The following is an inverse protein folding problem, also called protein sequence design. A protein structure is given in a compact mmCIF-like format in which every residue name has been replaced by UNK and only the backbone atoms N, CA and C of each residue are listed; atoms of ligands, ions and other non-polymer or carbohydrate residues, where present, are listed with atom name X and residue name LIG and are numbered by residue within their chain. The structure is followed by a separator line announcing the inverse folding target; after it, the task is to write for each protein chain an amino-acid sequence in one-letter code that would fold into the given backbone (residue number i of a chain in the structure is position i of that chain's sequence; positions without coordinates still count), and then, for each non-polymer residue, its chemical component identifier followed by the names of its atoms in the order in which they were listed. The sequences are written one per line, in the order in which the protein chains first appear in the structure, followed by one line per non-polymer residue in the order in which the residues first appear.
data_IF_585025033375
#
_entry.id   IF_585025033375
#
_cell.length_a   1.000
_cell.length_b   1.000
_cell.length_c   1.000
_cell.angle_alpha   90.00
_cell.angle_beta   90.00
_cell.angle_gamma   90.00
#
_symmetry.space_group_name_H-M   'P 1'
#
loop_
_entity.id
_entity.type
_entity.pdbx_description
1 polymer ?
#
# COMPACT_ATOMS: atom_id res chain seq x y z
N UNK A 1 17.84 -15.15 3.98
CA UNK A 1 18.10 -15.32 5.59
C UNK A 1 16.99 -15.57 6.23
N UNK A 2 15.48 -14.24 5.97
CA UNK A 2 14.30 -14.94 6.73
C UNK A 2 13.61 -15.97 6.73
N UNK A 3 13.54 -16.76 5.00
CA UNK A 3 13.09 -18.05 5.30
C UNK A 3 13.43 -18.75 5.90
N UNK A 4 15.01 -19.22 5.83
CA UNK A 4 15.84 -20.42 6.99
C UNK A 4 15.49 -19.94 8.35
N UNK A 5 15.76 -18.65 8.42
CA UNK A 5 15.20 -18.22 10.44
C UNK A 5 13.68 -18.71 10.29
N UNK A 6 12.63 -18.49 9.76
CA UNK A 6 11.51 -19.08 9.99
C UNK A 6 11.00 -19.97 10.00
N UNK A 7 12.01 -20.95 8.84
CA UNK A 7 11.85 -22.98 9.54
C UNK A 7 12.19 -22.86 10.47
N UNK A 8 13.36 -22.04 10.80
CA UNK A 8 14.49 -22.79 12.27
C UNK A 8 13.72 -22.36 13.11
N UNK A 9 13.02 -21.20 13.45
CA UNK A 9 12.18 -20.91 14.52
C UNK A 9 10.99 -21.37 15.08
N UNK A 10 10.34 -21.44 13.87
CA UNK A 10 8.82 -22.71 14.13
C UNK A 10 9.44 -24.15 14.28
N UNK A 11 10.65 -24.82 13.66
CA UNK A 11 10.82 -26.41 14.79
C UNK A 11 11.30 -26.23 15.51
N UNK A 12 11.80 -25.21 16.08
CA UNK A 12 12.25 -25.06 17.93
C UNK A 12 11.00 -24.94 18.62
N UNK A 13 10.51 -24.09 17.98
CA UNK A 13 8.91 -23.49 18.64
C UNK A 13 8.11 -25.00 18.81
N UNK A 14 7.80 -25.44 18.08
CA UNK A 14 7.16 -26.62 18.02
C UNK A 14 7.92 -28.13 18.95
N UNK A 15 9.14 -28.18 19.01
CA UNK A 15 10.15 -29.11 19.79
C UNK A 15 9.35 -28.84 21.33
N UNK A 16 9.84 -27.37 21.70
CA UNK A 16 9.59 -26.65 22.75
C UNK A 16 8.64 -26.66 23.78
N UNK A 17 7.19 -26.43 22.64
CA UNK A 17 6.47 -26.72 23.49
C UNK A 17 5.41 -28.08 23.29
N UNK A 18 5.95 -28.87 22.22
CA UNK A 18 5.41 -30.47 22.20
C UNK A 18 4.45 -30.68 21.05
N UNK A 19 3.78 -29.68 20.12
CA UNK A 19 3.13 -29.46 19.47
C UNK A 19 3.42 -29.87 17.82
N UNK A 20 4.51 -30.87 17.37
CA UNK A 20 4.91 -30.97 16.50
C UNK A 20 4.30 -32.22 15.61
N UNK A 21 3.54 -33.45 16.79
CA UNK A 21 3.44 -34.32 15.78
C UNK A 21 1.86 -34.27 14.89
N UNK A 22 0.99 -33.18 15.33
CA UNK A 22 0.13 -33.14 14.27
C UNK A 22 0.34 -31.71 12.91
N UNK A 23 1.60 -31.69 13.31
CA UNK A 23 1.74 -29.95 12.34
C UNK A 23 2.89 -30.68 10.82
N UNK A 24 2.09 -30.31 9.74
CA UNK A 24 2.49 -30.40 8.87
C UNK A 24 3.45 -29.36 8.50
N UNK A 25 5.10 -29.52 8.45
CA UNK A 25 6.33 -29.23 8.75
C UNK A 25 6.28 -28.41 7.11
N UNK A 26 6.21 -29.21 6.45
CA UNK A 26 6.07 -28.80 5.18
C UNK A 26 4.47 -27.96 4.99
N UNK A 27 3.41 -28.45 5.17
CA UNK A 27 2.56 -27.37 4.70
C UNK A 27 3.22 -25.53 5.35
N UNK A 28 3.57 -25.57 6.67
CA UNK A 28 4.03 -24.72 6.89
C UNK A 28 5.01 -23.59 6.46
N UNK A 29 5.78 -25.01 5.99
CA UNK A 29 7.09 -23.85 4.88
C UNK A 29 6.37 -23.46 3.85
N UNK A 30 5.47 -24.42 3.13
CA UNK A 30 4.90 -23.86 1.48
C UNK A 30 3.83 -22.28 2.28
N UNK A 31 3.61 -22.39 3.16
CA UNK A 31 2.81 -21.04 3.70
C UNK A 31 3.78 -19.88 3.55
N UNK A 32 4.85 -19.94 3.82
CA UNK A 32 6.35 -18.99 3.90
C UNK A 32 6.30 -18.79 2.38
N UNK A 33 5.92 -19.43 0.94
CA UNK A 33 6.08 -18.93 -0.14
C UNK A 33 5.07 -18.39 -0.86
N UNK A 34 3.36 -18.81 0.01
CA UNK A 34 1.98 -18.54 -0.86
C UNK A 34 1.47 -18.94 0.33
N UNK A 35 0.61 -17.78 0.83
CA UNK A 35 -0.30 -18.32 2.22
C UNK A 35 -1.70 -17.60 1.81
N UNK A 36 -2.95 -18.32 2.63
CA UNK A 36 -4.25 -17.77 2.41
C UNK A 36 -4.66 -16.40 2.08
N UNK A 37 -3.46 -15.44 2.31
CA UNK A 37 -3.64 -14.09 2.11
C UNK A 37 -2.82 -13.67 0.67
N UNK A 38 -1.83 -14.21 -0.11
CA UNK A 38 -1.84 -14.05 -1.59
C UNK A 38 -2.84 -13.96 -2.61
N UNK A 39 -2.49 -13.65 -3.65
CA UNK A 39 -3.07 -13.17 -4.33
C UNK A 39 -3.50 -14.37 -4.99
N UNK A 40 -4.68 -15.02 -5.21
CA UNK A 40 -5.69 -15.54 -6.11
C UNK A 40 -6.94 -14.58 -6.87
N UNK A 41 -7.03 -15.33 -7.79
CA UNK A 41 -8.11 -14.56 -9.18
C UNK A 41 -9.47 -14.67 -8.46
N UNK A 42 -9.96 -15.82 -7.81
CA UNK A 42 -11.64 -15.95 -6.79
C UNK A 42 -11.40 -15.34 -5.74
N UNK A 43 -10.39 -14.64 -5.35
CA UNK A 43 -10.21 -14.11 -3.69
C UNK A 43 -10.50 -12.86 -3.82
N UNK A 44 -10.53 -11.92 -4.97
CA UNK A 44 -10.80 -10.58 -5.03
C UNK A 44 -11.30 -10.04 -6.29
N UNK A 45 -12.27 -8.94 -6.17
CA UNK A 45 -12.34 -8.72 -7.10
C UNK A 45 -12.98 -7.36 -7.04
N UNK A 46 -13.58 -6.80 -8.22
CA UNK A 46 -12.79 -4.71 -8.24
C UNK A 46 -14.77 -4.93 -8.34
N UNK A 47 -15.45 -3.58 -7.61
CA UNK A 47 -16.88 -3.23 -7.37
C UNK A 47 -16.78 -1.94 -7.37
N UNK A 48 -17.58 -1.01 -7.98
CA UNK A 48 -18.15 0.37 -8.64
C UNK A 48 -18.51 1.39 -7.13
N UNK A 49 -18.02 2.46 -7.19
CA UNK A 49 -18.83 3.10 -5.83
C UNK A 49 -18.95 4.70 -6.67
N UNK A 50 -19.74 5.16 -5.64
CA UNK A 50 -19.89 6.33 -6.23
C UNK A 50 -19.28 7.79 -5.31
N UNK A 51 -18.70 7.38 -4.53
CA UNK A 51 -17.85 8.15 -3.53
C UNK A 51 -16.23 7.77 -3.22
N UNK A 52 -15.40 8.83 -3.51
CA UNK A 52 -13.87 8.69 -2.65
C UNK A 52 -13.33 9.36 -1.85
N UNK A 53 -12.70 9.30 -0.69
CA UNK A 53 -12.64 10.60 0.30
C UNK A 53 -10.97 11.42 -0.55
N UNK A 54 -10.93 12.76 0.08
CA UNK A 54 -10.55 13.48 -0.15
C UNK A 54 -8.69 12.88 -0.43
N UNK A 55 -7.75 13.40 -0.63
CA UNK A 55 -6.42 12.54 -1.01
C UNK A 55 -5.94 12.41 0.38
N UNK A 56 -5.88 13.76 1.30
CA UNK A 56 -5.43 13.82 2.85
C UNK A 56 -6.34 12.31 3.72
N UNK A 57 -7.22 12.74 3.69
CA UNK A 57 -8.13 11.32 3.98
C UNK A 57 -8.18 9.74 3.81
N UNK A 58 -7.57 10.04 2.70
CA UNK A 58 -7.20 8.86 1.95
C UNK A 58 -5.79 8.11 2.08
N UNK A 59 -4.72 8.87 2.49
CA UNK A 59 -3.89 9.03 3.16
C UNK A 59 -3.36 8.42 4.59
N UNK A 60 -4.57 9.39 5.25
CA UNK A 60 -4.32 9.33 6.66
C UNK A 60 -4.95 7.91 6.70
N UNK A 61 -6.52 7.38 5.94
CA UNK A 61 -6.70 6.16 6.37
C UNK A 61 -5.94 5.07 6.31
N UNK A 62 -4.82 5.10 5.03
CA UNK A 62 -3.95 4.03 4.97
C UNK A 62 -2.80 4.04 5.98
N UNK A 63 -1.83 4.99 6.55
CA UNK A 63 -1.12 5.36 6.97
C UNK A 63 -1.21 5.83 8.59
N UNK A 64 -2.58 5.52 9.11
CA UNK A 64 -3.20 6.11 10.06
C UNK A 64 -2.31 6.89 11.11
N UNK A 65 -1.88 8.20 10.14
CA UNK A 65 -1.22 9.38 10.41
C UNK A 65 -2.00 10.41 9.69
N UNK A 66 -1.92 11.51 10.42
CA UNK A 66 -2.62 12.74 9.91
C UNK A 66 -1.89 13.30 9.41
N UNK A 67 -2.66 13.79 7.76
CA UNK A 67 -1.91 14.14 6.71
C UNK A 67 -2.24 15.70 6.30
N UNK A 68 -2.10 16.93 6.14
CA UNK A 68 -2.60 18.21 5.97
C UNK A 68 -2.06 18.76 4.40
N UNK A 69 -2.90 19.41 3.89
CA UNK A 69 -2.65 19.79 2.74
C UNK A 69 -1.70 21.14 2.74
N UNK A 70 -0.66 21.10 2.29
CA UNK A 70 0.03 22.60 2.41
C UNK A 70 0.42 22.58 0.52
N UNK A 71 0.59 23.96 0.15
CA UNK A 71 0.11 24.51 -1.31
C UNK A 71 1.90 24.84 -1.21
N UNK A 72 2.16 24.79 -2.69
CA UNK A 72 3.54 25.20 -3.16
C UNK A 72 3.56 26.50 -3.46
N UNK A 73 4.88 27.64 -2.78
CA UNK A 73 4.95 28.74 -3.11
C UNK A 73 5.89 28.77 -4.08
N UNK A 74 7.18 28.38 -3.92
CA UNK A 74 7.95 28.86 -4.97
C UNK A 74 8.80 27.45 -5.07
N UNK A 75 9.54 27.35 -5.98
CA UNK A 75 10.73 26.35 -6.28
C UNK A 75 12.03 27.19 -7.06
N UNK A 76 12.99 26.84 -6.13
CA UNK A 76 14.62 27.61 -6.80
C UNK A 76 15.54 26.75 -7.08
N UNK A 77 16.13 26.34 -8.26
CA UNK A 77 17.27 25.82 -8.10
C UNK A 77 18.61 26.53 -7.58
N UNK A 78 19.31 25.83 -6.69
CA UNK A 78 20.10 26.28 -5.95
C UNK A 78 21.60 26.19 -6.37
N UNK A 79 21.84 25.42 -6.77
CA UNK A 79 22.86 25.18 -7.95
C UNK A 79 23.04 26.20 -9.48
N UNK A 80 24.19 26.37 -9.78
CA UNK A 80 24.77 26.91 -10.82
C UNK A 80 23.75 26.20 -12.14
N UNK A 81 23.57 27.05 -13.22
CA UNK A 81 23.05 26.31 -14.21
C UNK A 81 23.81 25.33 -15.14
N UNK A 82 25.01 25.66 -14.94
CA UNK A 82 26.05 24.71 -15.64
C UNK A 82 26.51 23.29 -14.43
N UNK A 83 25.63 23.12 -13.60
CA UNK A 83 26.25 22.25 -12.77
C UNK A 83 25.17 20.56 -13.45
N UNK A 84 25.99 19.53 -13.28
CA UNK A 84 25.46 18.11 -13.94
C UNK A 84 24.29 17.93 -12.84
N UNK A 85 24.41 18.68 -12.07
CA UNK A 85 23.29 17.96 -10.82
C UNK A 85 22.39 18.91 -10.31
N UNK A 86 21.46 18.82 -9.76
CA UNK A 86 19.93 19.94 -9.14
C UNK A 86 19.83 19.37 -8.02
N UNK A 87 19.86 20.87 -7.42
CA UNK A 87 19.09 20.45 -5.88
C UNK A 87 18.31 21.81 -5.80
N UNK A 88 17.27 21.80 -4.95
CA UNK A 88 16.31 22.51 -5.26
C UNK A 88 15.50 23.39 -3.40
N UNK A 89 15.60 24.30 -3.64
CA UNK A 89 14.78 25.07 -2.48
C UNK A 89 12.85 25.21 -2.89
N UNK A 90 12.40 24.72 -1.94
CA UNK A 90 10.82 24.83 -2.10
C UNK A 90 10.78 25.68 -0.86
N UNK A 91 9.55 26.48 -0.87
CA UNK A 91 8.53 27.01 0.29
C UNK A 91 7.30 26.40 -0.34
N UNK A 92 6.57 26.18 0.92
CA UNK A 92 4.96 25.76 1.17
C UNK A 92 4.38 26.42 2.14
N UNK A 93 3.49 26.80 1.51
CA UNK A 93 2.58 27.58 2.60
C UNK A 93 1.43 26.35 3.18
N UNK A 94 1.55 26.32 4.53
CA UNK A 94 1.44 25.69 5.76
C UNK A 94 -0.62 25.30 5.50
N UNK A 95 -0.87 26.51 5.31
CA UNK A 95 -2.20 27.14 5.06
C UNK A 95 -3.11 27.11 6.26
N UNK A 96 -2.08 27.99 7.01
CA UNK A 96 -2.28 27.99 8.79
C UNK A 96 -2.63 26.86 9.89
N UNK A 97 -2.74 25.60 9.33
CA UNK A 97 -2.54 23.86 9.85
C UNK A 97 -1.39 24.39 11.23
N UNK A 98 -2.45 24.39 12.11
CA UNK A 98 -1.53 24.35 13.40
C UNK A 98 -0.53 23.08 13.91
N UNK A 99 -1.10 22.07 13.23
CA UNK A 99 -0.51 20.75 13.01
C UNK A 99 0.96 20.99 12.01
N UNK A 100 1.11 22.06 11.48
CA UNK A 100 2.18 22.14 10.70
C UNK A 100 3.33 22.98 11.45
N UNK A 101 3.10 23.32 11.88
CA UNK A 101 3.95 24.01 13.09
C UNK A 101 4.99 23.61 13.79
N UNK A 102 6.28 24.02 13.68
CA UNK A 102 7.75 23.12 14.11
C UNK A 102 8.63 23.86 14.45
N UNK A 103 9.33 23.18 14.81
CA UNK A 103 10.98 23.87 15.43
C UNK A 103 11.82 23.74 14.48
N UNK A 104 13.07 24.24 14.28
CA UNK A 104 14.21 23.98 14.01
C UNK A 104 14.85 22.95 13.89
N UNK A 105 15.16 21.57 13.65
CA UNK A 105 15.56 20.33 13.78
C UNK A 105 14.40 19.41 13.17
N UNK A 106 13.21 19.80 13.32
CA UNK A 106 12.33 18.84 13.13
C UNK A 106 12.00 18.34 11.72
N UNK A 107 11.18 17.45 11.36
CA UNK A 107 11.24 16.88 9.71
C UNK A 107 9.81 16.81 9.39
N UNK A 108 9.83 17.26 7.70
CA UNK A 108 8.55 17.23 7.02
C UNK A 108 8.20 16.38 6.27
N UNK A 109 7.71 14.88 6.56
CA UNK A 109 6.74 14.41 5.64
C UNK A 109 6.14 14.13 4.80
N UNK A 110 6.56 14.07 3.70
CA UNK A 110 6.17 14.06 2.62
C UNK A 110 5.67 13.11 1.81
N UNK A 111 4.11 12.87 1.24
CA UNK A 111 3.65 11.91 0.43
C UNK A 111 3.74 12.14 -1.48
N UNK A 112 4.66 11.67 -1.97
CA UNK A 112 4.87 11.98 -3.33
C UNK A 112 3.25 11.35 -4.33
N UNK A 113 3.64 11.84 -5.16
CA UNK A 113 2.77 11.73 -6.79
C UNK A 113 4.05 10.66 -7.27
N UNK A 114 3.61 9.22 -8.06
CA UNK A 114 4.43 8.71 -9.21
C UNK A 114 4.06 9.79 -10.60
N UNK A 115 5.35 9.61 -11.45
CA UNK A 115 5.28 9.85 -12.50
C UNK A 115 3.64 9.79 -13.20
N UNK A 116 3.17 10.09 -14.43
CA UNK A 116 2.07 9.93 -14.96
C UNK A 116 2.09 9.15 -16.19
N UNK A 117 3.30 9.09 -16.85
CA UNK A 117 3.55 7.91 -18.12
C UNK A 117 3.78 6.71 -17.55
N UNK A 118 4.39 6.61 -16.12
CA UNK A 118 4.90 5.30 -15.73
C UNK A 118 3.55 4.56 -15.18
N UNK A 119 2.55 5.48 -14.77
CA UNK A 119 0.81 5.00 -14.18
C UNK A 119 0.93 4.66 -15.13
N UNK A 120 0.19 5.47 -16.10
CA UNK A 120 -0.48 4.94 -17.76
C UNK A 120 0.30 4.20 -18.36
N UNK A 121 1.48 3.68 -18.82
CA UNK A 121 2.41 2.99 -19.10
C UNK A 121 2.30 1.45 -18.18
N UNK A 122 2.00 1.49 -16.60
CA UNK A 122 1.19 0.20 -15.99
C UNK A 122 -0.03 -0.26 -16.44
N UNK A 123 -0.69 0.97 -16.28
CA UNK A 123 -2.20 0.58 -16.38
C UNK A 123 -2.47 0.00 -17.93
N UNK A 124 -1.88 0.47 -18.92
CA UNK A 124 -1.94 -0.03 -20.27
C UNK A 124 -1.36 -1.61 -20.37
N UNK A 125 -0.49 -2.16 -19.46
CA UNK A 125 -0.39 -3.13 -19.27
C UNK A 125 -1.20 -4.09 -18.68
N UNK A 126 -2.25 -3.95 -17.81
CA UNK A 126 -2.98 -4.69 -17.32
C UNK A 126 -4.07 -5.06 -18.03
N UNK A 127 -4.20 -6.60 -17.71
CA UNK A 127 -5.24 -7.68 -18.58
C UNK A 127 -6.49 -7.16 -18.29
N UNK A 128 -7.08 -6.69 -16.79
CA UNK A 128 -8.50 -6.86 -16.67
C UNK A 128 -9.02 -5.70 -16.00
N UNK A 129 -8.12 -4.24 -16.43
CA UNK A 129 -8.42 -3.47 -15.72
C UNK A 129 -9.66 -2.50 -16.04
N UNK A 130 -10.32 -1.81 -14.94
CA UNK A 130 -11.23 -1.26 -14.64
C UNK A 130 -11.01 0.31 -15.46
N UNK A 131 -12.15 0.76 -15.90
CA UNK A 131 -11.67 1.91 -16.84
C UNK A 131 -11.15 3.16 -15.95
N UNK A 132 -10.25 3.69 -16.20
CA UNK A 132 -9.30 4.81 -15.53
C UNK A 132 -10.18 6.34 -15.04
N UNK A 133 -10.95 6.33 -15.47
CA UNK A 133 -11.69 7.44 -14.06
C UNK A 133 -12.96 7.10 -13.40
N UNK A 134 -13.11 5.68 -13.20
CA UNK A 134 -14.26 4.98 -12.15
C UNK A 134 -13.72 4.63 -10.70
N UNK A 135 -14.54 5.03 -10.08
CA UNK A 135 -14.02 5.21 -8.59
C UNK A 135 -14.79 3.43 -7.89
N UNK A 136 -13.55 2.85 -7.53
CA UNK A 136 -13.99 1.44 -7.00
C UNK A 136 -13.07 1.12 -5.82
N UNK A 137 -13.31 -0.05 -5.31
CA UNK A 137 -13.24 -0.10 -3.92
C UNK A 137 -12.78 -1.92 -4.47
N UNK A 138 -11.66 -2.56 -3.52
CA UNK A 138 -11.46 -3.78 -3.04
C UNK A 138 -11.91 -4.67 -2.58
N UNK A 139 -12.67 -5.72 -2.95
CA UNK A 139 -13.60 -6.67 -2.05
C UNK A 139 -12.26 -7.81 -1.96
N UNK A 140 -12.61 -8.58 -0.97
CA UNK A 140 -12.05 -9.79 -0.55
C UNK A 140 -13.19 -10.75 -0.38
N UNK A 141 -12.95 -12.04 -0.77
CA UNK A 141 -13.70 -13.16 -0.31
C UNK A 141 -13.16 -13.86 1.00
N UNK A 142 -13.79 -13.39 2.24
CA UNK A 142 -13.79 -14.11 2.96
C UNK A 142 -14.61 -15.47 3.78
N UNK A 143 -13.60 -16.48 3.93
CA UNK A 143 -14.21 -17.74 4.31
C UNK A 143 -13.77 -17.69 5.84
N UNK A 144 -14.98 -18.23 6.51
CA UNK A 144 -15.17 -18.76 7.73
C UNK A 144 -15.54 -19.69 8.23
N UNK A 145 -14.85 -21.13 8.63
CA UNK A 145 -14.67 -22.43 8.66
C UNK A 145 -15.91 -22.87 10.15
N UNK A 146 -16.95 -23.20 9.66
CA UNK A 146 -17.99 -23.43 10.78
C UNK A 146 -18.08 -24.93 10.91
N UNK A 147 -18.72 -25.08 12.35
CA UNK A 147 -19.02 -26.69 12.41
C UNK A 147 -20.41 -27.18 11.44
N UNK A 148 -20.92 -26.31 10.41
CA UNK A 148 -21.81 -26.22 9.45
C UNK A 148 -21.19 -26.44 8.32
N UNK A 149 -19.80 -26.09 8.13
CA UNK A 149 -19.34 -25.96 6.94
C UNK A 149 -18.87 -24.99 6.42
N UNK A 150 -18.17 -24.11 5.39
CA UNK A 150 -17.16 -22.97 4.98
C UNK A 150 -18.80 -21.76 4.63
N UNK A 151 -18.92 -20.75 5.39
CA UNK A 151 -19.56 -19.73 5.08
C UNK A 151 -18.63 -18.76 4.40
N UNK A 152 -18.71 -18.83 3.12
CA UNK A 152 -17.96 -17.11 2.36
C UNK A 152 -18.89 -16.25 1.83
N UNK A 153 -18.34 -15.07 2.47
CA UNK A 153 -18.52 -13.35 2.33
C UNK A 153 -17.96 -12.86 1.45
N UNK A 154 -18.09 -12.00 0.79
CA UNK A 154 -17.49 -10.44 0.42
C UNK A 154 -17.38 -9.76 1.25
N UNK A 155 -16.40 -8.97 1.51
CA UNK A 155 -16.21 -8.37 2.46
C UNK A 155 -14.93 -6.75 1.71
N UNK A 156 -15.48 -5.97 2.11
CA UNK A 156 -13.91 -4.89 1.79
C UNK A 156 -12.46 -5.02 2.57
N UNK A 157 -11.49 -4.82 1.33
CA UNK A 157 -10.83 -4.77 1.65
C UNK A 157 -9.94 -3.17 1.88
N UNK A 158 -10.16 -3.07 3.41
CA UNK A 158 -9.95 -1.39 3.70
C UNK A 158 -8.14 -1.69 3.79
N UNK A 159 -7.22 -1.80 3.11
CA UNK A 159 -6.12 -1.59 3.17
C UNK A 159 -5.98 -0.31 2.44
N UNK A 160 -6.78 -0.07 0.82
CA UNK A 160 -6.84 1.12 0.36
C UNK A 160 -8.21 1.42 -0.12
N UNK A 161 -8.52 3.00 0.66
CA UNK A 161 -10.07 3.49 0.25
C UNK A 161 -10.54 3.40 -1.26
N UNK A 162 -11.41 3.99 -1.33
CA UNK A 162 -12.20 3.68 -2.27
C UNK A 162 -11.89 4.97 -3.31
N UNK A 163 -11.03 4.58 -4.84
CA UNK A 163 -10.48 5.34 -5.28
C UNK A 163 -10.46 4.94 -7.24
N UNK A 164 -10.18 6.11 -8.15
CA UNK A 164 -9.66 5.22 -9.65
C UNK A 164 -8.56 4.42 -9.23
N UNK A 165 -8.27 3.66 -10.26
CA UNK A 165 -7.27 2.80 -10.41
C UNK A 165 -5.67 3.93 -11.04
N UNK A 166 -5.83 4.86 -11.03
CA UNK A 166 -5.10 5.75 -11.45
C UNK A 166 -4.45 6.79 -10.38
N UNK A 167 -5.15 7.16 -9.81
CA UNK A 167 -5.19 7.09 -7.98
C UNK A 167 -4.00 6.74 -7.37
N UNK A 168 -4.61 5.03 -7.18
CA UNK A 168 -4.20 3.83 -6.38
C UNK A 168 -2.62 4.25 -6.78
N UNK A 169 -2.47 3.93 -8.32
CA UNK A 169 -0.83 3.86 -8.44
C UNK A 169 -0.33 4.69 -8.52
N UNK A 170 -1.05 6.10 -8.64
CA UNK A 170 -0.30 7.32 -8.73
C UNK A 170 0.18 8.04 -6.89
N UNK A 171 -0.89 7.91 -6.10
CA UNK A 171 -0.23 8.48 -4.81
C UNK A 171 -0.29 7.18 -3.81
N UNK A 172 -0.50 5.25 -3.27
CA UNK A 172 -0.77 4.91 -2.73
C UNK A 172 -0.22 3.57 -2.47
N UNK A 173 0.56 3.66 -3.88
CA UNK A 173 1.14 2.13 -4.14
C UNK A 173 2.93 2.47 -4.78
N UNK A 174 3.76 1.74 -4.23
CA UNK A 174 5.21 1.99 -4.67
C UNK A 174 5.05 0.80 -6.52
N UNK A 175 5.00 1.39 -7.07
CA UNK A 175 5.27 0.96 -8.71
C UNK A 175 6.85 0.79 -8.88
N UNK A 176 7.60 1.05 -8.51
CA UNK A 176 9.23 1.65 -8.85
C UNK A 176 10.39 0.73 -7.87
N UNK A 177 9.77 0.37 -6.43
CA UNK A 177 10.80 -0.64 -5.84
C UNK A 177 10.91 -1.93 -6.78
N UNK A 178 11.78 -2.69 -7.24
CA UNK A 178 12.33 -3.88 -7.72
C UNK A 178 11.58 -5.30 -6.62
N UNK A 179 10.69 -5.97 -7.43
CA UNK A 179 9.85 -7.17 -6.95
C UNK A 179 10.40 -7.90 -5.98
N UNK A 180 9.91 -8.28 -4.75
CA UNK A 180 10.76 -9.03 -3.68
C UNK A 180 10.63 -10.81 -4.05
#
# INVERSE_FOLDING_TARGET
SFRTWAKKVFQAACDVFCVGDDVSIEKANNSLISNDRSWKRSKYRISYVAEAPELTQALYSIHKKKVYGARLLSRQNLQSPKSSRSTIFLQLHTNEHKELCYKPGDHLGIFPGNHEDLVNALIEQLEDAPPVNQLVRVEMLEERNTALGVISNWTEEQRIPPCTIFQAFKYFLDITTPPT
#
